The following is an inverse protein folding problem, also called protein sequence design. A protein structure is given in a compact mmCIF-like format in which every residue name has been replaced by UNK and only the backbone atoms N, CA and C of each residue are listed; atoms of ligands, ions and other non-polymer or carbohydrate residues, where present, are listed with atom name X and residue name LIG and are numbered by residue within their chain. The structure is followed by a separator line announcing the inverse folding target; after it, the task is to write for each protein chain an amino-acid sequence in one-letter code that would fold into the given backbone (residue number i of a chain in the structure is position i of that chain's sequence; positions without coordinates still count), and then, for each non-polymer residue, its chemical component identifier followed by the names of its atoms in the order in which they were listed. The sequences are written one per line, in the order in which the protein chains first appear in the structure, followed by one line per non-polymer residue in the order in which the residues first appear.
data_IF_829946905474
#
_entry.id   IF_829946905474
#
_cell.length_a   1.000
_cell.length_b   1.000
_cell.length_c   1.000
_cell.angle_alpha   90.00
_cell.angle_beta   90.00
_cell.angle_gamma   90.00
#
_symmetry.space_group_name_H-M   'P 1'
#
loop_
_entity.id
_entity.type
_entity.pdbx_description
1 polymer ?
#
# COMPACT_ATOMS: atom_id res chain seq x y z
N UNK A 1 -21.26 3.74 7.34
CA UNK A 1 -20.38 5.04 7.26
C UNK A 1 -19.04 4.94 6.59
N UNK A 2 -18.69 3.39 6.81
CA UNK A 2 -17.25 2.85 6.08
C UNK A 2 -17.31 2.29 4.64
N UNK A 3 -18.65 2.22 4.25
CA UNK A 3 -18.35 1.51 2.51
C UNK A 3 -18.22 2.55 1.83
N UNK A 4 -18.67 3.60 1.89
CA UNK A 4 -18.18 5.43 1.30
C UNK A 4 -16.62 5.62 1.14
N UNK A 5 -16.07 5.29 1.96
CA UNK A 5 -14.41 5.40 2.18
C UNK A 5 -13.69 4.58 1.23
N UNK A 6 -14.23 2.83 1.26
CA UNK A 6 -13.57 2.31 0.42
C UNK A 6 -13.80 2.20 -1.17
N UNK A 7 -14.85 2.97 -1.40
CA UNK A 7 -15.48 3.01 -2.81
C UNK A 7 -14.75 4.14 -3.53
N UNK A 8 -14.50 5.41 -2.37
CA UNK A 8 -13.69 6.32 -3.25
C UNK A 8 -11.85 6.14 -3.00
N UNK A 9 -11.54 5.04 -2.52
CA UNK A 9 -10.49 4.82 -2.62
C UNK A 9 -10.11 3.96 -3.71
N UNK A 10 -11.20 2.56 -4.02
CA UNK A 10 -11.00 1.90 -5.03
C UNK A 10 -11.08 2.86 -6.42
N UNK A 11 -12.30 3.28 -6.28
CA UNK A 11 -12.38 4.35 -7.44
C UNK A 11 -11.08 5.64 -7.81
N UNK A 12 -10.40 5.91 -6.70
CA UNK A 12 -9.03 6.70 -7.13
C UNK A 12 -7.70 6.06 -7.26
N UNK A 13 -8.09 4.52 -7.34
CA UNK A 13 -6.80 3.75 -7.34
C UNK A 13 -7.19 2.99 -8.97
N UNK A 14 -8.18 2.23 -9.28
CA UNK A 14 -8.89 2.18 -10.55
C UNK A 14 -9.53 3.06 -11.46
N UNK A 15 -8.74 3.89 -11.76
CA UNK A 15 -9.03 5.13 -12.96
C UNK A 15 -9.57 3.92 -13.93
N UNK A 16 -10.95 3.65 -14.34
CA UNK A 16 -11.37 3.73 -15.89
C UNK A 16 -12.61 2.27 -15.48
N UNK A 17 -14.07 2.82 -15.94
CA UNK A 17 -15.19 1.99 -16.54
C UNK A 17 -16.11 2.03 -15.38
N UNK A 18 -17.35 2.73 -15.43
CA UNK A 18 -18.72 2.81 -14.56
C UNK A 18 -19.44 1.72 -15.36
N UNK A 19 -19.08 0.95 -16.00
CA UNK A 19 -20.11 0.14 -16.64
C UNK A 19 -19.78 -1.71 -16.96
N UNK A 20 -18.61 -1.84 -15.82
CA UNK A 20 -18.26 -3.46 -15.54
C UNK A 20 -19.18 -3.98 -14.49
N UNK A 21 -20.38 -4.70 -14.76
CA UNK A 21 -21.10 -5.49 -14.12
C UNK A 21 -20.68 -6.86 -13.16
N UNK A 22 -20.40 -7.12 -11.34
CA UNK A 22 -20.44 -7.93 -11.22
C UNK A 22 -19.86 -9.10 -11.37
N UNK A 23 -18.96 -9.37 -12.34
CA UNK A 23 -17.73 -10.38 -12.49
C UNK A 23 -16.21 -9.83 -12.43
N UNK A 24 -15.85 -9.18 -11.99
CA UNK A 24 -14.83 -7.78 -11.24
C UNK A 24 -13.67 -8.74 -11.28
N UNK A 25 -13.38 -9.20 -9.73
CA UNK A 25 -12.52 -9.77 -9.28
C UNK A 25 -11.38 -10.44 -9.85
N UNK A 26 -11.89 -11.95 -10.85
CA UNK A 26 -10.86 -12.24 -11.42
C UNK A 26 -10.52 -12.13 -12.92
N UNK A 27 -10.77 -10.76 -13.67
CA UNK A 27 -10.67 -10.10 -14.57
C UNK A 27 -9.14 -8.88 -14.30
N UNK A 28 -9.62 -8.55 -12.67
CA UNK A 28 -8.30 -7.55 -12.27
C UNK A 28 -7.26 -8.32 -13.04
N UNK A 29 -6.19 -7.43 -13.21
CA UNK A 29 -5.05 -7.36 -13.50
C UNK A 29 -4.32 -7.36 -11.85
N UNK A 30 -2.78 -7.92 -11.86
CA UNK A 30 -2.44 -8.29 -10.50
C UNK A 30 -1.92 -6.71 -9.77
N UNK A 31 -1.70 -6.05 -10.83
CA UNK A 31 -2.01 -4.07 -10.32
C UNK A 31 -3.57 -4.05 -9.37
N UNK A 32 -4.27 -4.14 -10.16
CA UNK A 32 -5.60 -3.74 -9.71
C UNK A 32 -6.17 -4.52 -8.42
N UNK A 33 -6.03 -5.67 -8.84
CA UNK A 33 -6.16 -6.62 -7.33
C UNK A 33 -5.53 -5.89 -5.99
N UNK A 34 -3.94 -5.41 -6.75
CA UNK A 34 -3.44 -5.08 -5.29
C UNK A 34 -3.62 -4.02 -4.79
N UNK A 35 -4.01 -2.54 -5.28
CA UNK A 35 -4.38 -1.45 -5.13
C UNK A 35 -6.16 -1.77 -4.41
N UNK A 36 -6.94 -2.66 -5.20
CA UNK A 36 -8.36 -2.67 -3.65
C UNK A 36 -7.82 -3.52 -2.23
N UNK A 37 -6.61 -4.30 -2.81
CA UNK A 37 -6.23 -4.92 -1.02
C UNK A 37 -5.75 -3.58 -0.40
N UNK A 38 -4.75 -2.57 -0.66
CA UNK A 38 -4.63 -1.63 -0.26
C UNK A 38 -5.72 -0.87 0.27
N UNK A 39 -6.44 -0.27 -1.00
CA UNK A 39 -7.66 0.22 -0.42
C UNK A 39 -8.56 -0.53 0.84
N UNK A 40 -8.63 -1.82 1.21
CA UNK A 40 -9.30 -2.08 1.99
C UNK A 40 -8.30 -1.85 3.34
N UNK A 41 -7.11 -2.06 3.61
CA UNK A 41 -6.21 -1.95 4.86
C UNK A 41 -6.18 -0.41 4.78
N UNK A 42 -6.12 0.35 3.92
CA UNK A 42 -6.07 1.82 4.86
C UNK A 42 -7.79 2.33 5.34
N UNK A 43 -8.52 1.09 4.68
CA UNK A 43 -10.18 1.89 5.31
C UNK A 43 -10.60 1.33 6.29
N UNK A 44 -9.70 0.49 6.76
CA UNK A 44 -9.74 -0.06 8.62
C UNK A 44 -9.29 1.21 9.19
N UNK A 45 -9.94 0.96 10.74
CA UNK A 45 -9.59 1.91 11.53
C UNK A 45 -7.86 1.35 12.28
N UNK A 46 -7.55 0.38 11.70
CA UNK A 46 -6.30 -0.39 12.68
C UNK A 46 -5.08 0.98 13.03
N UNK A 47 -4.66 0.92 14.16
CA UNK A 47 -3.71 1.86 14.90
C UNK A 47 -2.43 1.22 14.21
N UNK A 48 -2.11 0.88 14.21
CA UNK A 48 -1.31 -0.44 13.36
C UNK A 48 -1.11 -1.08 11.86
N UNK A 49 -0.64 -0.77 10.84
CA UNK A 49 -0.43 -1.28 9.59
C UNK A 49 0.90 -1.87 9.20
N UNK A 50 1.09 -2.81 8.64
CA UNK A 50 2.14 -3.99 8.09
C UNK A 50 2.26 -4.14 6.72
N UNK A 51 3.02 -3.45 6.09
CA UNK A 51 2.98 -3.73 4.49
C UNK A 51 4.78 -4.50 4.43
N UNK A 52 4.74 -5.89 3.66
CA UNK A 52 5.45 -6.37 3.41
C UNK A 52 5.62 -6.39 1.48
N UNK A 53 6.25 -5.97 0.59
CA UNK A 53 6.82 -5.65 -0.39
C UNK A 53 5.74 -4.69 -1.10
N UNK A 54 4.82 -3.48 -0.34
CA UNK A 54 3.80 -3.07 -0.88
C UNK A 54 4.01 -2.35 -2.35
N UNK A 55 5.22 -2.17 -2.93
CA UNK A 55 5.61 -1.29 -4.06
C UNK A 55 5.65 -2.23 -4.74
N UNK A 56 5.77 -3.78 -4.83
CA UNK A 56 6.29 -4.17 -5.88
C UNK A 56 5.32 -4.68 -7.55
N UNK A 57 5.41 -4.62 -8.21
CA UNK A 57 4.78 -5.28 -9.44
C UNK A 57 3.68 -3.41 -9.35
N UNK A 58 3.97 -2.38 -9.14
CA UNK A 58 3.03 -1.52 -9.20
C UNK A 58 3.84 -0.59 -10.09
N UNK A 59 2.86 -0.09 -10.84
CA UNK A 59 3.37 1.25 -12.01
C UNK A 59 3.85 2.47 -11.21
N UNK A 60 4.15 3.21 -11.99
CA UNK A 60 4.85 4.70 -11.46
C UNK A 60 3.47 5.49 -10.73
N UNK A 61 2.39 5.28 -11.70
CA UNK A 61 1.03 6.12 -10.96
C UNK A 61 0.75 5.21 -9.89
N UNK A 62 0.32 4.06 -9.76
CA UNK A 62 -0.15 3.50 -9.05
C UNK A 62 1.43 3.45 -7.73
N UNK A 63 2.02 3.27 -7.80
CA UNK A 63 3.30 3.76 -7.04
C UNK A 63 3.15 5.17 -6.62
N UNK A 64 2.64 5.72 -6.93
CA UNK A 64 2.46 7.19 -6.27
C UNK A 64 1.35 7.62 -5.89
N UNK A 65 -0.13 7.18 -6.42
CA UNK A 65 -1.00 7.33 -4.96
C UNK A 65 -1.04 6.18 -4.00
N UNK A 66 -0.14 5.35 -3.59
CA UNK A 66 -0.07 4.32 -2.61
C UNK A 66 0.98 4.98 -1.83
N UNK A 67 2.01 6.06 -1.85
CA UNK A 67 2.68 6.74 -1.17
C UNK A 67 2.37 7.64 -0.91
N UNK A 68 1.41 8.38 -1.53
CA UNK A 68 0.06 9.84 -1.06
C UNK A 68 -0.46 9.39 -0.27
N UNK A 69 -1.04 8.13 -0.25
CA UNK A 69 -1.77 7.21 0.99
C UNK A 69 -1.22 7.40 2.67
N UNK A 70 -0.17 6.34 2.17
CA UNK A 70 0.74 5.86 3.99
C UNK A 70 1.35 7.61 3.92
N UNK A 71 1.59 8.60 3.38
CA UNK A 71 1.96 9.74 4.15
C UNK A 71 0.82 10.20 4.55
N UNK A 72 -0.22 10.17 3.98
CA UNK A 72 -1.23 10.77 4.58
C UNK A 72 -2.32 10.15 6.06
N UNK A 73 -2.27 8.45 5.92
CA UNK A 73 -2.40 7.59 6.67
C UNK A 73 -1.00 7.95 7.88
N UNK A 74 0.01 8.06 8.05
CA UNK A 74 1.14 8.02 8.99
C UNK A 74 0.94 9.40 9.91
N UNK A 75 0.20 10.17 9.27
CA UNK A 75 0.06 11.37 10.32
C UNK A 75 -0.65 11.00 12.01
N UNK A 76 -1.53 9.94 11.67
CA UNK A 76 -2.90 9.44 12.81
C UNK A 76 -2.59 7.87 13.10
N UNK A 77 -1.87 7.46 12.32
CA UNK A 77 -1.13 5.40 12.39
C UNK A 77 0.32 5.40 12.47
N UNK A 78 0.16 4.06 12.85
CA UNK A 78 1.92 3.69 12.40
C UNK A 78 1.85 2.80 11.64
N UNK A 79 2.44 3.04 10.44
CA UNK A 79 2.91 2.24 9.17
C UNK A 79 4.37 1.65 9.46
N UNK A 80 4.93 0.37 9.17
CA UNK A 80 5.67 -0.52 9.17
C UNK A 80 5.77 -0.54 7.48
N UNK A 81 6.61 -0.37 6.94
CA UNK A 81 6.98 -1.36 5.32
C UNK A 81 8.13 -1.88 5.43
N UNK A 82 8.36 -2.82 5.06
CA UNK A 82 9.16 -3.73 4.69
C UNK A 82 8.97 -3.48 3.11
N UNK A 83 10.47 -3.29 2.75
CA UNK A 83 10.70 -3.45 1.60
C UNK A 83 12.03 -3.29 0.87
N UNK A 84 12.81 -3.75 -0.34
CA UNK A 84 14.29 -3.84 -0.48
C UNK A 84 14.21 -1.74 -1.28
N UNK A 85 13.45 -1.33 -1.43
CA UNK A 85 13.81 -0.03 -2.03
C UNK A 85 12.80 1.16 -1.52
N UNK A 86 13.33 1.86 -0.88
CA UNK A 86 12.72 2.88 -0.31
C UNK A 86 11.85 3.92 -1.38
N UNK A 87 10.66 4.62 -2.19
CA UNK A 87 10.43 5.11 -2.74
C UNK A 87 11.07 6.79 -1.51
N UNK A 88 11.56 7.86 -2.63
CA UNK A 88 11.89 9.15 -2.44
C UNK A 88 10.88 9.92 -1.85
N UNK A 89 9.81 9.66 -2.69
CA UNK A 89 8.51 10.54 -1.96
C UNK A 89 7.81 10.36 -0.98
N UNK A 90 8.68 9.15 -0.75
CA UNK A 90 7.63 8.46 0.98
C UNK A 90 8.38 9.48 2.40
N UNK A 91 7.29 9.66 2.95
CA UNK A 91 7.54 10.85 4.22
C UNK A 91 7.70 9.40 5.33
N UNK A 92 8.97 9.42 5.51
CA UNK A 92 9.68 8.58 6.68
C UNK A 92 9.91 9.21 7.62
N UNK A 93 9.46 9.21 8.99
CA UNK A 93 10.23 9.67 10.70
C UNK A 93 11.54 9.25 10.48
N UNK A 94 11.37 7.63 10.38
CA UNK A 94 12.73 6.84 10.79
C UNK A 94 12.77 5.10 9.55
N UNK A 95 13.83 5.36 9.49
CA UNK A 95 14.37 4.06 8.64
C UNK A 95 15.18 3.36 9.34
N UNK A 96 14.88 1.71 9.14
CA UNK A 96 15.82 0.80 9.96
C UNK A 96 16.15 0.14 8.53
N UNK A 97 17.80 -0.10 8.63
CA UNK A 97 17.91 -0.59 7.19
C UNK A 97 18.65 -2.22 7.73
N UNK A 98 18.29 -3.31 8.08
CA UNK A 98 18.70 -4.75 7.50
C UNK A 98 19.56 -5.22 6.60
N UNK A 99 20.72 -4.91 7.21
CA UNK A 99 21.51 -6.14 6.70
C UNK A 99 21.54 -7.64 7.16
N UNK A 100 21.01 -8.22 6.06
CA UNK A 100 21.24 -9.57 6.14
C UNK A 100 22.76 -9.80 6.06
N UNK A 101 23.44 -10.08 6.95
CA UNK A 101 24.73 -11.26 6.41
C UNK A 101 24.61 -12.78 6.62
N UNK A 102 25.20 -13.38 5.74
CA UNK A 102 24.67 -14.49 5.11
C UNK A 102 25.02 -15.75 6.21
N UNK A 103 25.28 -15.69 7.57
CA UNK A 103 25.90 -16.62 9.02
C UNK A 103 25.18 -16.04 10.13
N UNK A 104 24.29 -15.12 10.45
CA UNK A 104 23.60 -15.23 11.20
C UNK A 104 22.61 -14.35 11.56
N UNK A 105 21.15 -14.86 11.93
CA UNK A 105 20.02 -13.56 11.63
C UNK A 105 20.14 -12.68 12.56
N UNK A 106 21.31 -11.62 12.90
CA UNK A 106 21.36 -10.81 14.03
C UNK A 106 20.77 -9.48 13.26
N UNK A 107 19.95 -9.02 13.33
CA UNK A 107 19.73 -7.48 13.17
C UNK A 107 20.50 -6.69 14.26
N UNK A 108 21.28 -5.95 13.40
CA UNK A 108 21.63 -4.43 14.18
C UNK A 108 20.54 -3.67 14.12
N UNK A 109 20.00 -3.28 15.11
CA UNK A 109 19.59 -1.66 14.97
C UNK A 109 19.85 -0.17 14.84
#
# INVERSE_FOLDING_TARGET
MHSFKVSNLINSLINNDENKDKSIVSELSGGEKKKILLSMIFSTESEVIILDEPFAELDSEAKNVLIHYINSCSKDRIIIIITHEIPKELDNEEIIKINMSDNDNVVTV
#
